data_IF_030151056158
#
_entry.id   IF_030151056158
#
_cell.length_a   1.000
_cell.length_b   1.000
_cell.length_c   1.000
_cell.angle_alpha   90.00
_cell.angle_beta   90.00
_cell.angle_gamma   90.00
#
_symmetry.space_group_name_H-M   'P 1'
#
loop_
_entity.id
_entity.type
_entity.pdbx_description
1 polymer ?
#
# COMPACT_ATOMS: atom_id res chain seq x y z
N UNK A 1 -7.26 -18.19 17.50
CA UNK A 1 -7.34 -17.03 16.82
C UNK A 1 -7.71 -15.55 17.19
N UNK A 2 -6.62 -14.65 17.64
CA UNK A 2 -6.70 -13.29 18.58
C UNK A 2 -6.68 -12.17 17.20
N UNK A 3 -7.90 -11.89 17.01
CA UNK A 3 -8.41 -10.53 16.49
C UNK A 3 -8.17 -9.42 17.43
N UNK A 4 -6.65 -8.58 16.89
CA UNK A 4 -6.89 -7.21 17.51
C UNK A 4 -7.53 -6.34 17.09
N UNK A 5 -7.38 -5.55 17.87
CA UNK A 5 -8.35 -4.10 17.02
C UNK A 5 -7.51 -3.29 16.24
N UNK A 6 -7.91 -3.24 15.16
CA UNK A 6 -7.68 -1.82 14.11
C UNK A 6 -7.76 -0.47 14.65
N UNK A 7 -6.65 0.18 15.02
CA UNK A 7 -6.91 1.24 15.58
C UNK A 7 -7.47 2.06 14.44
N UNK A 8 -8.67 2.27 14.56
CA UNK A 8 -8.94 3.54 13.44
C UNK A 8 -8.66 4.62 13.85
N UNK A 9 -7.90 5.61 12.96
CA UNK A 9 -8.16 7.25 13.53
C UNK A 9 -9.04 7.41 13.18
N UNK A 10 -10.06 7.86 13.82
CA UNK A 10 -11.64 8.38 13.64
C UNK A 10 -11.26 9.68 13.35
N UNK A 11 -11.76 10.34 11.95
CA UNK A 11 -12.11 11.88 11.75
C UNK A 11 -13.47 11.70 11.14
N UNK A 12 -14.22 11.35 11.41
CA UNK A 12 -16.15 11.45 10.73
C UNK A 12 -15.34 12.25 9.44
N UNK A 13 -15.62 11.50 8.60
CA UNK A 13 -16.05 11.31 7.14
C UNK A 13 -17.71 11.21 7.08
N UNK A 14 -18.10 12.89 6.97
CA UNK A 14 -19.43 12.72 6.55
C UNK A 14 -20.02 12.55 5.03
N UNK A 15 -20.20 11.57 4.53
CA UNK A 15 -20.26 10.88 3.21
C UNK A 15 -21.32 11.51 2.75
N UNK A 16 -21.89 12.21 2.15
CA UNK A 16 -22.87 12.73 1.64
C UNK A 16 -23.06 11.94 0.32
N UNK A 17 -24.24 10.83 0.92
CA UNK A 17 -25.44 10.69 -0.30
C UNK A 17 -24.89 9.81 -1.37
N UNK A 18 -23.90 9.38 -1.37
CA UNK A 18 -23.93 8.32 -2.40
C UNK A 18 -23.62 6.76 -1.81
N UNK A 19 -24.64 6.09 -1.56
CA UNK A 19 -25.05 4.49 -1.42
C UNK A 19 -24.26 3.56 -2.49
N UNK A 20 -22.87 3.68 -2.47
CA UNK A 20 -22.14 2.69 -3.61
C UNK A 20 -22.35 1.51 -3.21
N UNK A 21 -23.06 0.51 -3.76
CA UNK A 21 -22.83 -0.62 -3.05
C UNK A 21 -21.53 -1.11 -3.09
N UNK A 22 -21.10 -1.76 -2.21
CA UNK A 22 -19.52 -2.00 -1.33
C UNK A 22 -19.19 -3.24 -2.41
N UNK A 23 -19.76 -3.71 -3.41
CA UNK A 23 -19.79 -4.67 -4.64
C UNK A 23 -18.84 -4.15 -6.00
N UNK A 24 -19.01 -3.37 -6.13
CA UNK A 24 -18.66 -2.59 -7.51
C UNK A 24 -17.53 -1.74 -7.59
N UNK A 25 -16.89 -1.30 -6.29
CA UNK A 25 -15.97 -0.37 -6.49
C UNK A 25 -14.71 -1.42 -6.00
N UNK A 26 -13.79 -1.03 -7.53
CA UNK A 26 -11.90 -1.60 -7.21
C UNK A 26 -11.42 -0.55 -6.22
N UNK A 27 -9.87 -1.39 -6.04
CA UNK A 27 -9.32 -0.63 -4.72
C UNK A 27 -8.30 -0.83 -5.18
N UNK A 28 -7.41 0.33 -4.87
CA UNK A 28 -6.05 0.24 -5.30
C UNK A 28 -5.26 0.56 -3.67
N UNK A 29 -4.76 -0.64 -3.63
CA UNK A 29 -3.61 -0.92 -2.33
C UNK A 29 -2.20 -0.54 -2.67
N UNK A 30 -1.69 0.34 -1.98
CA UNK A 30 -0.41 0.76 -1.83
C UNK A 30 0.45 0.38 -0.63
N UNK A 31 1.25 -0.32 -0.91
CA UNK A 31 2.51 -0.65 0.21
C UNK A 31 3.48 0.95 -0.12
N UNK A 32 3.71 0.77 1.97
CA UNK A 32 4.53 1.96 1.94
C UNK A 32 6.42 1.47 2.04
N UNK A 33 6.43 0.63 3.05
CA UNK A 33 7.98 0.29 2.20
C UNK A 33 8.88 -0.17 1.39
N UNK A 34 9.53 0.62 0.64
CA UNK A 34 10.12 0.99 -0.46
C UNK A 34 8.84 1.47 -1.59
N UNK A 35 7.94 1.81 -1.45
CA UNK A 35 6.93 2.20 -2.25
C UNK A 35 7.19 4.00 -1.92
N UNK A 36 6.02 4.38 -0.94
CA UNK A 36 5.98 5.76 -0.80
C UNK A 36 6.80 5.86 0.12
N UNK A 37 7.56 5.06 1.56
CA UNK A 37 8.47 5.51 1.93
C UNK A 37 9.65 5.10 1.27
N UNK A 38 11.06 5.93 1.15
CA UNK A 38 11.98 4.97 0.69
C UNK A 38 12.74 4.44 2.12
N UNK A 39 12.47 3.03 1.78
CA UNK A 39 13.31 1.63 2.66
C UNK A 39 13.86 1.11 1.80
N UNK A 40 15.31 1.29 2.36
CA UNK A 40 16.29 -0.24 2.19
C UNK A 40 16.12 -1.31 3.10
N UNK A 41 15.65 -2.78 2.46
CA UNK A 41 15.49 -3.89 2.86
C UNK A 41 16.49 -4.32 3.47
N UNK A 42 17.87 -4.36 2.47
CA UNK A 42 18.85 -4.88 2.96
C UNK A 42 20.35 -3.88 3.71
N UNK A 43 19.30 -2.88 4.45
CA UNK A 43 20.51 -1.76 5.28
C UNK A 43 20.45 -2.66 6.37
N UNK A 44 22.04 -2.18 6.72
CA UNK A 44 22.27 -2.41 7.93
C UNK A 44 22.91 -2.19 9.54
N UNK A 45 23.18 -1.68 10.43
CA UNK A 45 23.98 -1.39 11.54
C UNK A 45 24.77 -2.43 12.48
N UNK A 46 25.69 -3.46 11.52
CA UNK A 46 26.74 -3.97 12.06
C UNK A 46 25.44 -5.49 11.54
N UNK A 47 25.20 -5.85 12.45
CA UNK A 47 24.74 -7.41 11.91
C UNK A 47 23.03 -7.32 12.38
N UNK A 48 22.46 -5.86 12.69
CA UNK A 48 21.25 -5.84 12.70
C UNK A 48 20.55 -4.85 11.88
N UNK A 49 19.41 -5.77 10.84
CA UNK A 49 18.92 -4.53 9.92
C UNK A 49 18.36 -3.47 10.56
N UNK A 50 18.26 -2.32 9.72
CA UNK A 50 17.99 -0.76 10.09
C UNK A 50 16.35 -0.29 10.49
N UNK A 51 15.43 -1.32 9.72
CA UNK A 51 14.37 -0.86 10.22
C UNK A 51 13.80 -1.89 11.86
N UNK A 52 15.05 -2.48 11.76
CA UNK A 52 14.13 -3.07 13.75
C UNK A 52 15.19 -1.11 14.44
N UNK A 53 16.10 -0.90 13.73
CA UNK A 53 15.89 0.47 15.18
C UNK A 53 14.87 1.40 15.64
N UNK A 54 14.85 2.03 16.68
CA UNK A 54 13.53 2.69 17.04
C UNK A 54 13.32 3.65 16.06
N UNK A 55 12.38 4.22 15.55
CA UNK A 55 11.93 5.05 14.69
C UNK A 55 12.66 5.27 13.30
N UNK A 56 12.74 3.81 13.13
CA UNK A 56 13.28 4.06 11.33
C UNK A 56 12.15 4.91 10.88
N UNK A 57 10.98 4.03 10.86
CA UNK A 57 10.15 4.60 9.95
C UNK A 57 9.43 6.45 9.86
N UNK A 58 9.82 6.36 10.71
CA UNK A 58 9.81 7.79 11.50
C UNK A 58 10.56 8.97 10.15
N UNK A 59 12.04 8.21 9.83
CA UNK A 59 13.11 8.97 9.65
C UNK A 59 13.19 8.85 8.02
N UNK A 60 12.11 7.81 7.11
CA UNK A 60 11.90 7.42 5.92
C UNK A 60 11.68 8.98 5.02
N UNK A 61 12.67 8.75 3.76
CA UNK A 61 12.16 9.82 3.25
C UNK A 61 11.29 9.18 2.53
N UNK A 62 10.08 10.66 1.83
CA UNK A 62 8.92 9.98 1.27
C UNK A 62 9.48 10.37 -0.84
N UNK A 63 8.68 8.94 -1.31
CA UNK A 63 8.83 9.18 -2.85
C UNK A 63 7.90 10.40 -3.30
N UNK A 64 8.97 10.89 -4.10
CA UNK A 64 7.76 12.43 -4.85
C UNK A 64 6.65 11.57 -5.50
N UNK A 65 7.06 10.25 -6.15
CA UNK A 65 6.33 10.02 -7.38
C UNK A 65 5.07 9.28 -7.10
N UNK A 66 5.39 8.66 -5.90
CA UNK A 66 3.93 8.33 -4.71
C UNK A 66 3.42 9.19 -4.32
N UNK A 67 3.84 10.18 -3.34
CA UNK A 67 2.72 11.34 -3.35
C UNK A 67 2.73 11.79 -3.88
N UNK A 68 2.78 12.56 -5.30
CA UNK A 68 2.31 13.07 -6.41
C UNK A 68 1.04 11.92 -6.52
N UNK A 69 1.17 10.71 -7.24
CA UNK A 69 0.42 9.74 -7.66
C UNK A 69 -0.62 9.54 -6.59
N UNK A 70 -0.59 9.53 -4.94
CA UNK A 70 -2.06 9.63 -4.01
C UNK A 70 -2.46 11.19 -4.09
N UNK A 71 -2.06 12.25 -4.41
CA UNK A 71 -2.76 13.54 -4.62
C UNK A 71 -3.37 13.21 -5.68
N UNK A 72 -3.16 12.71 -7.29
CA UNK A 72 -4.23 12.51 -8.12
C UNK A 72 -5.27 11.46 -8.03
N UNK A 73 -4.76 10.43 -6.78
CA UNK A 73 -5.83 9.99 -6.25
C UNK A 73 -6.89 10.63 -5.39
N UNK A 74 -6.78 11.16 -4.75
CA UNK A 74 -7.31 12.02 -3.51
C UNK A 74 -7.91 13.13 -4.78
N UNK A 75 -7.40 14.32 -5.61
CA UNK A 75 -8.11 14.96 -6.48
C UNK A 75 -9.46 14.42 -7.43
N UNK A 76 -8.94 13.14 -7.74
CA UNK A 76 -10.25 12.49 -8.85
C UNK A 76 -10.78 11.08 -7.70
N UNK A 77 -10.68 11.50 -6.43
CA UNK A 77 -12.00 10.90 -5.44
C UNK A 77 -11.34 9.39 -5.92
N UNK A 78 -10.70 8.48 -6.36
CA UNK A 78 -10.18 7.34 -6.67
C UNK A 78 -9.61 6.94 -5.19
N UNK A 79 -10.62 5.52 -5.34
CA UNK A 79 -10.29 4.77 -3.57
C UNK A 79 -9.32 4.39 -3.86
N UNK A 80 -8.47 4.12 -2.90
CA UNK A 80 -6.98 3.55 -2.27
C UNK A 80 -6.91 3.76 -0.66
N UNK A 81 -6.19 2.81 -0.38
CA UNK A 81 -5.77 2.42 1.03
C UNK A 81 -3.91 1.84 0.68
N UNK A 82 -3.54 2.59 1.81
CA UNK A 82 -2.34 1.62 2.29
C UNK A 82 -2.57 0.21 2.90
N UNK A 83 -1.75 -0.44 2.62
CA UNK A 83 -1.58 -1.78 3.29
C UNK A 83 -0.37 -2.12 3.17
N UNK A 84 0.39 -2.05 4.98
CA UNK A 84 1.60 -2.24 4.88
C UNK A 84 1.88 -3.14 6.12
N UNK A 85 2.86 -4.34 5.64
CA UNK A 85 3.49 -5.05 6.22
C UNK A 85 3.76 -4.25 7.31
N UNK A 86 3.68 -5.16 8.82
CA UNK A 86 4.76 -4.71 10.29
C UNK A 86 4.82 -6.15 10.94
N UNK A 87 6.43 -6.67 11.01
CA UNK A 87 6.73 -7.57 11.97
C UNK A 87 6.76 -7.66 12.68
N UNK A 88 6.39 -8.83 13.24
CA UNK A 88 6.30 -9.07 14.62
C UNK A 88 7.68 -9.34 15.56
N UNK A 89 7.71 -9.35 16.85
CA UNK A 89 6.52 -8.82 17.86
C UNK A 89 7.23 -7.67 18.63
N UNK A 90 8.95 -6.99 18.32
CA UNK A 90 9.17 -6.40 19.49
C UNK A 90 9.19 -4.86 19.20
N UNK A 91 8.75 -4.28 18.18
CA UNK A 91 7.97 -3.20 17.67
C UNK A 91 7.18 -2.85 16.55
N UNK A 92 6.25 -3.86 17.01
CA UNK A 92 4.89 -3.53 16.29
C UNK A 92 4.25 -2.18 16.43
N UNK A 93 4.04 -1.87 17.93
CA UNK A 93 3.41 -0.60 18.20
C UNK A 93 4.05 0.72 17.80
N UNK A 94 5.49 0.61 17.59
CA UNK A 94 6.14 2.11 17.26
C UNK A 94 6.03 2.09 15.89
N UNK A 95 6.22 0.72 15.19
CA UNK A 95 6.59 0.66 14.18
C UNK A 95 5.15 1.44 13.32
N UNK A 96 4.16 0.83 13.69
CA UNK A 96 2.24 1.10 13.37
C UNK A 96 2.34 2.90 13.48
N UNK A 97 2.96 3.05 14.77
CA UNK A 97 2.44 4.76 15.22
C UNK A 97 3.41 5.49 14.38
N UNK A 98 4.52 5.10 14.04
CA UNK A 98 5.63 5.34 13.13
C UNK A 98 4.81 5.80 12.02
N UNK A 99 4.44 4.81 10.83
CA UNK A 99 4.03 4.80 10.04
C UNK A 99 2.81 5.66 9.88
N UNK A 100 2.13 5.83 10.85
CA UNK A 100 0.35 6.63 11.00
C UNK A 100 1.04 8.29 11.00
N UNK A 101 2.22 8.43 11.70
CA UNK A 101 2.65 9.89 11.59
C UNK A 101 2.74 10.48 10.76
N UNK A 102 3.97 9.38 10.11
CA UNK A 102 4.65 9.68 8.77
C UNK A 102 4.00 9.62 7.15
N UNK A 103 2.75 9.31 7.76
CA UNK A 103 1.27 9.14 6.59
C UNK A 103 0.55 10.18 6.80
N UNK A 104 0.32 10.76 8.13
CA UNK A 104 -0.34 11.80 7.98
C UNK A 104 0.41 13.39 8.25
N UNK A 105 1.86 13.29 7.93
CA UNK A 105 2.62 14.21 7.62
C UNK A 105 2.48 14.89 6.05
N UNK A 106 2.96 13.46 5.18
CA UNK A 106 3.17 13.47 3.89
C UNK A 106 2.08 13.15 3.01
N UNK A 107 0.94 12.88 3.38
CA UNK A 107 -0.07 12.36 2.34
C UNK A 107 -0.94 12.41 3.66
N UNK A 108 -1.72 13.47 4.17
CA UNK A 108 -2.68 13.93 5.47
C UNK A 108 -3.72 12.95 4.96
N UNK A 109 -5.21 12.81 5.41
CA UNK A 109 -6.01 12.44 4.82
C UNK A 109 -6.22 10.58 4.32
N UNK A 110 -5.28 10.20 4.58
CA UNK A 110 -5.25 8.58 3.72
C UNK A 110 -5.50 7.97 4.92
N UNK A 111 -6.07 6.35 4.61
CA UNK A 111 -5.98 5.47 5.32
C UNK A 111 -5.08 4.18 5.25
N UNK A 112 -4.98 3.32 6.30
CA UNK A 112 -4.16 2.35 6.51
C UNK A 112 -4.32 1.43 6.91
N UNK A 113 -4.18 0.27 6.64
CA UNK A 113 -4.35 -1.14 7.46
C UNK A 113 -2.85 -1.45 7.68
N UNK A 114 -2.59 -2.17 8.59
CA UNK A 114 -1.58 -2.91 9.02
C UNK A 114 -1.70 -4.60 9.32
N UNK A 115 -0.90 -4.93 8.88
CA UNK A 115 -0.79 -7.01 8.81
C UNK A 115 0.20 -7.62 9.42
N UNK A 116 0.38 -8.40 9.78
CA UNK A 116 1.92 -9.06 9.96
C UNK A 116 1.12 -10.46 9.36
N UNK A 117 0.49 -10.32 8.35
CA UNK A 117 -0.07 -12.06 7.71
C UNK A 117 0.13 -11.86 6.19
N UNK A 118 -1.00 -12.19 5.70
CA UNK A 118 -0.78 -11.99 3.89
C UNK A 118 -1.71 -10.77 3.68
N UNK A 119 -1.04 -10.01 2.68
CA UNK A 119 -1.96 -8.69 2.34
C UNK A 119 -3.31 -9.02 1.66
N UNK A 120 -2.94 -9.76 0.46
CA UNK A 120 -4.21 -10.95 0.20
C UNK A 120 -5.32 -11.13 1.24
N UNK A 121 -4.75 -11.74 1.99
CA UNK A 121 -5.94 -12.05 3.20
C UNK A 121 -6.73 -10.83 3.86
N UNK A 122 -5.70 -9.82 4.30
CA UNK A 122 -5.96 -8.73 4.89
C UNK A 122 -6.98 -7.51 3.82
N UNK A 123 -6.50 -7.61 2.98
CA UNK A 123 -7.46 -6.87 1.62
C UNK A 123 -8.52 -7.68 1.39
N UNK A 124 -9.38 -8.62 1.31
CA UNK A 124 -9.91 -9.68 1.08
C UNK A 124 -11.21 -9.09 2.69
N UNK A 125 -10.44 -9.31 3.24
CA UNK A 125 -11.70 -9.55 4.87
C UNK A 125 -11.67 -7.81 5.31
N UNK A 126 -10.87 -7.00 4.74
CA UNK A 126 -11.55 -5.41 4.55
C UNK A 126 -12.72 -5.30 3.46
N UNK A 127 -12.38 -5.54 2.51
CA UNK A 127 -13.27 -5.83 1.67
C UNK A 127 -14.79 -6.02 1.75
N UNK A 128 -14.64 -7.47 2.95
CA UNK A 128 -15.50 -8.58 2.31
C UNK A 128 -16.21 -8.68 1.62
N UNK A 129 -15.14 -9.52 0.53
CA UNK A 129 -15.49 -9.96 -0.81
C UNK A 129 -13.81 -10.26 -0.95
N UNK A 130 -13.96 -11.61 -2.10
CA UNK A 130 -12.64 -11.75 -2.71
C UNK A 130 -12.17 -10.99 -3.37
N UNK A 131 -10.82 -10.87 -3.90
CA UNK A 131 -10.04 -9.35 -5.24
C UNK A 131 -11.05 -9.85 -6.25
N UNK A 132 -10.55 -9.09 -7.04
CA UNK A 132 -11.12 -8.94 -8.47
C UNK A 132 -10.10 -8.46 -9.38
N UNK A 133 -10.12 -8.41 -10.67
CA UNK A 133 -9.10 -8.24 -11.31
C UNK A 133 -8.98 -6.73 -11.54
N UNK A 134 -9.75 -6.01 -10.89
CA UNK A 134 -9.34 -4.37 -11.31
C UNK A 134 -8.62 -4.13 -9.29
N UNK A 135 -8.77 -4.78 -9.14
CA UNK A 135 -8.12 -4.79 -7.18
C UNK A 135 -6.66 -4.34 -7.38
N UNK A 136 -6.13 -3.34 -7.72
CA UNK A 136 -4.94 -3.31 -8.04
C UNK A 136 -3.90 -3.18 -6.49
N UNK A 137 -3.03 -3.62 -6.43
CA UNK A 137 -1.44 -3.62 -5.58
C UNK A 137 -0.24 -3.31 -6.16
N UNK A 138 0.16 -1.69 -5.51
CA UNK A 138 1.25 -1.04 -5.73
C UNK A 138 2.20 -1.68 -4.78
N UNK A 139 3.84 -2.29 -4.94
CA UNK A 139 4.33 -3.17 -4.03
C UNK A 139 5.82 -3.15 -4.85
N UNK A 140 6.52 -3.41 -3.99
CA UNK A 140 8.13 -3.17 -4.39
C UNK A 140 8.40 -4.79 -4.38
N UNK A 141 8.04 -5.64 -3.61
CA UNK A 141 8.12 -7.45 -3.48
C UNK A 141 7.55 -8.02 -3.70
N UNK A 142 8.00 -9.09 -4.83
CA UNK A 142 8.02 -10.04 -6.06
C UNK A 142 6.76 -10.89 -5.05
N UNK A 143 7.10 -11.42 -3.87
CA UNK A 143 6.20 -12.47 -2.75
C UNK A 143 4.62 -11.84 -2.96
N UNK A 144 4.68 -10.15 -2.58
CA UNK A 144 3.75 -9.84 -2.22
C UNK A 144 2.62 -9.81 -3.46
N UNK A 145 3.21 -9.42 -4.76
CA UNK A 145 3.04 -9.10 -5.95
C UNK A 145 2.06 -10.61 -6.75
N UNK A 146 3.07 -11.76 -6.58
CA UNK A 146 2.75 -13.15 -7.03
C UNK A 146 1.45 -13.45 -5.89
N UNK A 147 1.72 -12.97 -5.31
CA UNK A 147 -0.02 -13.92 -3.95
C UNK A 147 -1.11 -12.86 -4.51
N UNK A 148 -0.81 -11.54 -4.76
CA UNK A 148 -2.18 -10.67 -5.59
C UNK A 148 -2.55 -11.24 -6.80
N UNK A 149 -1.64 -11.56 -7.30
CA UNK A 149 -2.22 -12.07 -8.84
C UNK A 149 -2.22 -13.58 -8.96
N UNK A 150 -2.23 -14.43 -8.15
CA UNK A 150 -2.45 -15.45 -7.92
C UNK A 150 -4.06 -15.90 -6.76
N UNK A 151 -4.62 -14.57 -6.65
CA UNK A 151 -5.62 -14.54 -6.09
C UNK A 151 -6.72 -13.92 -7.04
N UNK A 152 -5.76 -13.80 -8.08
CA UNK A 152 -6.66 -13.34 -9.38
C UNK A 152 -7.27 -10.93 -9.43
N UNK A 153 -5.96 -10.53 -9.19
CA UNK A 153 -6.13 -9.32 -9.14
C UNK A 153 -4.77 -8.69 -9.86
N UNK A 154 -4.88 -7.15 -9.79
CA UNK A 154 -3.88 -6.59 -10.07
C UNK A 154 -2.32 -6.78 -9.60
N UNK A 155 -1.30 -6.63 -9.91
CA UNK A 155 -0.29 -5.92 -9.07
C UNK A 155 0.57 -5.29 -10.11
N UNK A 156 1.28 -4.17 -10.06
CA UNK A 156 2.34 -3.26 -10.27
C UNK A 156 3.58 -3.15 -9.15
N UNK A 157 4.47 -3.90 -9.94
CA UNK A 157 5.74 -3.49 -9.58
C UNK A 157 6.44 -2.16 -9.53
N UNK A 158 6.74 -1.38 -8.31
CA UNK A 158 7.15 -0.80 -7.76
C UNK A 158 8.81 -0.56 -7.96
N UNK A 159 9.39 -0.08 -9.10
CA UNK A 159 10.70 0.42 -9.17
C UNK A 159 11.46 1.36 -8.47
N UNK A 160 11.55 1.29 -7.48
CA UNK A 160 12.28 2.37 -6.44
C UNK A 160 13.88 2.99 -6.42
N UNK A 161 14.37 2.67 -7.33
CA UNK A 161 16.04 2.29 -7.40
C UNK A 161 16.85 1.43 -6.67
N UNK A 162 16.15 1.04 -5.80
CA UNK A 162 16.94 0.20 -4.82
C UNK A 162 16.55 -1.47 -5.67
N UNK A 163 15.67 -2.06 -6.26
CA UNK A 163 15.05 -3.40 -6.69
C UNK A 163 15.16 -3.14 -7.97
N UNK A 164 14.94 -4.25 -8.89
CA UNK A 164 15.29 -4.56 -10.18
C UNK A 164 14.03 -4.60 -10.94
N UNK A 165 13.44 -4.78 -12.26
CA UNK A 165 12.08 -5.38 -12.81
C UNK A 165 12.35 -6.60 -12.91
N UNK A 166 13.41 -7.47 -12.63
CA UNK A 166 13.29 -8.92 -12.58
C UNK A 166 12.25 -9.65 -13.83
N UNK A 167 11.71 -10.58 -14.22
CA UNK A 167 10.65 -10.55 -15.27
C UNK A 167 9.45 -10.21 -14.98
N UNK A 168 9.20 -9.18 -13.55
CA UNK A 168 7.63 -8.45 -13.70
C UNK A 168 7.23 -7.95 -15.01
N UNK A 169 5.53 -8.47 -15.01
CA UNK A 169 5.84 -8.10 -16.72
C UNK A 169 4.88 -6.61 -16.46
N UNK A 170 4.61 -5.62 -15.46
CA UNK A 170 3.78 -4.88 -14.92
C UNK A 170 4.38 -4.40 -13.86
N UNK A 171 5.47 -2.97 -14.47
CA UNK A 171 6.37 -2.07 -13.96
C UNK A 171 6.33 -0.46 -14.16
N UNK A 172 6.41 0.24 -12.62
CA UNK A 172 6.41 1.63 -13.02
C UNK A 172 7.30 1.58 -12.22
N UNK A 173 7.77 3.16 -12.25
CA UNK A 173 9.07 3.69 -11.84
C UNK A 173 8.97 5.26 -11.59
N UNK A 174 7.53 6.08 -12.54
CA UNK A 174 7.60 7.35 -12.31
C UNK A 174 6.01 7.24 -12.71
N UNK A 175 5.31 8.63 -12.52
CA UNK A 175 3.52 8.41 -12.46
C UNK A 175 3.73 8.17 -13.82
N UNK A 176 4.13 8.45 -14.58
CA UNK A 176 3.11 8.43 -16.21
C UNK A 176 2.87 6.72 -16.23
N UNK A 177 3.85 5.91 -15.66
CA UNK A 177 3.52 4.60 -16.07
C UNK A 177 2.99 4.23 -14.96
N UNK A 178 2.51 4.92 -13.77
CA UNK A 178 1.79 4.50 -12.71
C UNK A 178 0.50 4.40 -13.35
N UNK A 179 0.03 5.85 -14.57
CA UNK A 179 -1.31 6.03 -14.85
C UNK A 179 -1.66 5.41 -15.88
N UNK A 180 -0.23 4.74 -17.01
CA UNK A 180 -0.48 4.11 -17.82
C UNK A 180 -0.41 2.52 -17.31
N UNK A 181 -0.25 2.28 -16.83
CA UNK A 181 -0.70 0.76 -16.00
C UNK A 181 -2.32 0.95 -15.25
N UNK A 182 -2.38 1.79 -14.74
CA UNK A 182 -4.09 2.13 -14.16
C UNK A 182 -4.98 1.82 -15.14
N UNK A 183 -4.71 3.05 -16.08
CA UNK A 183 -5.51 3.07 -17.33
C UNK A 183 -5.42 1.81 -18.38
N UNK A 184 -4.56 1.30 -18.77
CA UNK A 184 -4.79 -0.56 -19.20
C UNK A 184 -5.85 -1.28 -18.63
N UNK A 185 -5.84 -1.09 -17.19
CA UNK A 185 -6.99 -2.29 -16.44
C UNK A 185 -8.75 -1.60 -17.01
N UNK A 186 -8.59 -0.26 -16.75
CA UNK A 186 -9.88 0.49 -17.01
C UNK A 186 -10.54 0.55 -18.19
N UNK A 187 -9.53 -0.31 -19.42
CA UNK A 187 -10.36 -0.60 -20.63
C UNK A 187 -10.64 -1.27 -21.14
N UNK A 188 -11.03 -2.02 -20.19
CA UNK A 188 -11.68 -3.34 -19.98
C UNK A 188 -13.07 -3.32 -19.78
N UNK A 189 -13.58 -2.51 -19.10
CA UNK A 189 -14.70 -1.97 -18.62
C UNK A 189 -15.55 -1.22 -20.27
N UNK A 190 -16.44 -1.56 -21.23
CA UNK A 190 -17.04 -1.31 -21.87
C UNK A 190 -18.21 -2.66 -22.13
#
# INVERSE_FOLDING_TARGET
MRVYPSFFCHHHLFFYGFVFSRKELFMIFIDMDGVIANHVRDDYIGENPKFLQPHYFASCEPNPTIIAFVHLLQEFQIPYLFLSRVSPPLNYRESTMDKCKWLFEFVPGSNVIFTQDSKVQTAQHWLGRNLQADDILIDDFNPNLEEWENAGATAIKFLNGNNSPDTWHRTASNITELIECYNHHGSHIN
#
